data_IF_818682170552
#
_entry.id   IF_818682170552
#
_cell.length_a   1.000
_cell.length_b   1.000
_cell.length_c   1.000
_cell.angle_alpha   90.00
_cell.angle_beta   90.00
_cell.angle_gamma   90.00
#
_symmetry.space_group_name_H-M   'P 1'
#
loop_
_entity.id
_entity.type
_entity.pdbx_description
1 polymer ?
#
# COMPACT_ATOMS: atom_id res chain seq x y z
N UNK A 1 -5.61 12.52 -15.79
CA UNK A 1 -6.21 11.41 -15.07
C UNK A 1 -8.07 10.64 -15.63
N UNK A 2 -8.68 11.76 -14.70
CA UNK A 2 -10.20 11.48 -14.84
C UNK A 2 -10.72 11.06 -16.56
N UNK A 3 -10.40 11.84 -17.27
CA UNK A 3 -10.79 11.44 -18.50
C UNK A 3 -10.32 10.40 -19.30
N UNK A 4 -8.92 10.32 -19.02
CA UNK A 4 -8.26 8.76 -19.49
C UNK A 4 -8.87 8.14 -18.31
N UNK A 5 -8.98 7.77 -17.48
CA UNK A 5 -9.95 7.05 -17.04
C UNK A 5 -11.36 6.47 -17.44
N UNK A 6 -11.88 7.54 -17.57
CA UNK A 6 -13.71 7.07 -18.53
C UNK A 6 -12.96 6.99 -19.62
N UNK A 7 -12.61 7.03 -20.32
CA UNK A 7 -12.30 6.79 -21.94
C UNK A 7 -11.84 5.16 -21.78
N UNK A 8 -11.03 4.68 -21.07
CA UNK A 8 -10.85 3.37 -20.49
C UNK A 8 -11.85 2.78 -19.86
N UNK A 9 -12.30 3.02 -19.10
CA UNK A 9 -13.52 2.30 -18.36
C UNK A 9 -14.57 1.63 -19.48
N UNK A 10 -15.17 2.85 -20.69
CA UNK A 10 -15.78 2.67 -21.59
C UNK A 10 -14.87 1.66 -22.61
N UNK A 11 -13.63 1.28 -23.23
CA UNK A 11 -13.15 0.70 -23.84
C UNK A 11 -12.94 -0.94 -22.94
N UNK A 12 -12.79 -0.93 -21.65
CA UNK A 12 -13.15 -1.87 -21.14
C UNK A 12 -14.04 -3.03 -21.14
N UNK A 13 -15.57 -2.20 -21.14
CA UNK A 13 -16.69 -2.41 -21.22
C UNK A 13 -16.73 -2.74 -22.77
N UNK A 14 -16.69 -1.79 -23.70
CA UNK A 14 -16.54 -2.26 -25.38
C UNK A 14 -16.19 -3.75 -25.33
N UNK A 15 -14.79 -4.33 -24.45
CA UNK A 15 -14.01 -5.07 -25.04
C UNK A 15 -14.78 -6.61 -24.33
N UNK A 16 -15.25 -6.33 -22.94
CA UNK A 16 -16.23 -7.60 -22.60
C UNK A 16 -17.07 -7.47 -23.43
N UNK A 17 -17.87 -6.35 -23.86
CA UNK A 17 -18.94 -6.69 -24.32
C UNK A 17 -19.02 -7.49 -25.78
N UNK A 18 -17.62 -6.98 -26.71
CA UNK A 18 -17.47 -7.57 -27.73
C UNK A 18 -16.90 -9.18 -28.13
N UNK A 19 -16.44 -8.99 -26.44
CA UNK A 19 -15.77 -10.59 -26.52
C UNK A 19 -15.81 -11.98 -25.72
N UNK A 20 -17.23 -11.55 -24.70
CA UNK A 20 -16.93 -11.85 -23.46
C UNK A 20 -16.46 -12.63 -22.66
N UNK A 21 -15.43 -11.63 -22.67
CA UNK A 21 -14.15 -12.18 -22.01
C UNK A 21 -13.59 -10.49 -21.03
N UNK A 22 -12.97 -10.96 -19.83
CA UNK A 22 -12.41 -9.59 -19.05
C UNK A 22 -11.02 -9.71 -19.66
N UNK A 23 -10.25 -8.53 -19.69
CA UNK A 23 -8.69 -8.61 -19.94
C UNK A 23 -7.91 -9.12 -19.29
N UNK A 24 -8.12 -8.89 -17.51
CA UNK A 24 -7.45 -9.36 -16.99
C UNK A 24 -8.08 -9.50 -15.33
N UNK A 25 -7.46 -10.20 -14.17
CA UNK A 25 -8.65 -10.05 -12.93
C UNK A 25 -8.70 -9.01 -12.36
N UNK A 26 -8.09 -7.67 -13.06
CA UNK A 26 -8.32 -6.70 -12.30
C UNK A 26 -9.39 -5.34 -13.36
N UNK A 27 -9.76 -6.13 -14.16
CA UNK A 27 -10.95 -5.68 -15.46
C UNK A 27 -11.55 -4.94 -14.34
N UNK A 28 -11.91 -3.13 -15.38
CA UNK A 28 -12.54 -2.39 -14.46
C UNK A 28 -12.20 -1.73 -13.25
N UNK A 29 -11.25 -2.49 -12.26
CA UNK A 29 -11.32 -1.95 -11.28
C UNK A 29 -10.54 -0.54 -11.22
N UNK A 30 -10.79 0.34 -10.28
CA UNK A 30 -10.57 1.82 -10.20
C UNK A 30 -9.25 2.03 -9.16
N UNK A 31 -8.34 2.23 -9.77
CA UNK A 31 -7.10 2.19 -8.57
C UNK A 31 -6.61 3.75 -8.41
N UNK A 32 -6.51 3.97 -7.14
CA UNK A 32 -5.70 5.06 -6.58
C UNK A 32 -4.15 4.86 -6.38
N UNK A 33 -3.10 5.78 -7.11
CA UNK A 33 -1.89 5.59 -6.94
C UNK A 33 -0.77 6.75 -6.78
N UNK A 34 -0.21 6.53 -5.46
CA UNK A 34 0.56 7.43 -4.49
C UNK A 34 1.60 8.41 -5.57
N UNK A 35 1.49 9.71 -5.34
CA UNK A 35 1.89 10.34 -6.58
C UNK A 35 3.56 10.06 -7.08
N UNK A 36 4.31 9.11 -6.24
CA UNK A 36 5.16 8.68 -6.18
C UNK A 36 5.47 7.56 -8.23
N UNK A 37 4.25 7.24 -8.44
CA UNK A 37 4.16 5.92 -9.45
C UNK A 37 3.89 7.20 -10.57
N UNK A 38 4.46 7.13 -11.63
CA UNK A 38 4.74 7.39 -12.99
C UNK A 38 3.53 6.28 -13.48
N UNK A 39 2.66 7.63 -13.94
CA UNK A 39 1.74 7.59 -15.10
C UNK A 39 1.93 8.55 -16.08
N UNK A 40 2.31 7.79 -17.36
CA UNK A 40 2.31 8.28 -18.60
C UNK A 40 1.52 10.04 -18.81
N UNK A 41 1.87 11.14 -18.84
CA UNK A 41 1.21 12.14 -19.23
C UNK A 41 0.92 13.12 -17.77
N UNK A 42 1.28 12.14 -16.89
CA UNK A 42 1.04 12.94 -15.62
C UNK A 42 2.26 13.66 -14.67
N UNK A 43 1.98 14.36 -13.74
CA UNK A 43 3.29 14.86 -12.95
C UNK A 43 3.21 13.98 -12.12
N UNK A 44 4.75 13.19 -11.56
CA UNK A 44 5.37 12.94 -10.28
C UNK A 44 6.09 13.42 -9.43
N UNK A 45 5.31 14.45 -8.71
CA UNK A 45 5.70 15.78 -8.13
C UNK A 45 6.10 15.31 -6.68
N UNK A 46 6.43 14.36 -5.98
CA UNK A 46 6.58 13.85 -4.80
C UNK A 46 6.51 14.91 -3.40
N UNK A 47 6.06 15.23 -3.93
CA UNK A 47 5.32 17.10 -3.06
C UNK A 47 6.42 18.29 -3.40
N UNK A 48 7.56 18.20 -4.15
CA UNK A 48 8.39 18.77 -5.22
C UNK A 48 7.72 19.91 -5.58
N UNK A 49 8.01 21.30 -5.96
CA UNK A 49 7.36 22.53 -6.49
C UNK A 49 8.35 22.23 -8.06
N UNK A 50 9.66 22.03 -7.71
CA UNK A 50 9.92 21.81 -9.42
C UNK A 50 9.96 21.27 -10.04
N UNK A 51 9.16 20.23 -9.49
CA UNK A 51 8.63 18.55 -10.48
C UNK A 51 7.25 19.19 -11.03
N UNK A 52 6.70 20.52 -10.66
CA UNK A 52 4.93 20.63 -11.46
C UNK A 52 5.19 20.90 -12.62
N UNK A 53 4.44 20.66 -13.40
CA UNK A 53 4.35 20.81 -15.28
C UNK A 53 5.71 20.28 -16.04
N UNK A 54 5.51 18.38 -15.09
CA UNK A 54 7.02 17.83 -15.65
C UNK A 54 6.07 16.32 -15.82
N UNK A 55 5.47 16.32 -16.37
CA UNK A 55 4.96 15.14 -17.04
C UNK A 55 5.95 13.45 -16.95
N UNK A 56 5.67 12.27 -16.69
CA UNK A 56 6.01 11.44 -17.14
C UNK A 56 6.15 10.95 -18.11
N UNK A 57 7.27 10.45 -18.83
CA UNK A 57 6.89 10.53 -20.30
C UNK A 57 6.75 8.69 -20.60
N UNK A 58 6.62 7.86 -19.45
CA UNK A 58 6.81 6.80 -19.41
C UNK A 58 5.96 5.91 -18.34
N UNK A 59 4.81 5.01 -18.21
CA UNK A 59 4.82 4.46 -16.81
C UNK A 59 5.62 3.76 -16.35
N UNK A 60 5.47 4.01 -14.99
CA UNK A 60 6.35 2.98 -13.96
C UNK A 60 5.69 1.09 -14.46
N UNK A 61 6.75 0.57 -13.92
CA UNK A 61 5.79 -0.77 -14.21
C UNK A 61 5.42 -1.17 -13.59
N UNK A 62 4.95 -1.00 -12.47
CA UNK A 62 3.60 -0.94 -11.46
C UNK A 62 2.35 -0.98 -12.38
N UNK A 63 2.42 0.91 -12.67
CA UNK A 63 1.21 1.66 -13.63
C UNK A 63 1.11 0.07 -15.07
N UNK A 64 1.98 -0.13 -15.33
CA UNK A 64 2.02 -0.79 -16.69
C UNK A 64 1.04 -2.34 -16.38
N UNK A 65 1.58 -2.93 -14.92
CA UNK A 65 1.15 -3.90 -14.94
C UNK A 65 -0.48 -3.72 -14.68
N UNK A 66 -0.64 -2.75 -13.96
CA UNK A 66 -2.28 -2.72 -13.43
C UNK A 66 -2.92 -2.32 -14.73
N UNK A 67 -2.35 -1.78 -15.66
CA UNK A 67 -3.08 -1.28 -17.12
C UNK A 67 -3.22 -2.68 -17.84
N UNK A 68 -2.05 -3.35 -17.95
CA UNK A 68 -1.94 -4.58 -18.31
C UNK A 68 -3.22 -5.81 -18.17
N UNK A 69 -3.37 -5.81 -16.59
CA UNK A 69 -4.17 -7.04 -15.55
C UNK A 69 -5.92 -5.99 -15.96
N UNK A 70 -5.91 -4.92 -16.61
CA UNK A 70 -7.54 -4.62 -16.42
C UNK A 70 -7.72 -3.12 -16.26
N UNK A 71 -6.74 -3.10 -14.83
CA UNK A 71 -7.56 -1.62 -14.03
C UNK A 71 -7.28 -0.57 -14.79
N UNK A 72 -8.03 0.73 -13.87
CA UNK A 72 -8.06 1.71 -14.31
C UNK A 72 -7.40 2.49 -13.46
N UNK A 73 -6.68 3.29 -13.41
CA UNK A 73 -5.68 4.19 -12.54
C UNK A 73 -6.29 6.10 -12.76
N UNK A 74 -7.04 6.24 -11.86
CA UNK A 74 -7.87 6.95 -12.23
C UNK A 74 -7.22 8.46 -11.20
N UNK A 75 -6.70 8.24 -10.29
CA UNK A 75 -5.92 9.77 -9.77
C UNK A 75 -4.73 9.42 -8.96
N UNK A 76 -3.90 10.62 -8.59
CA UNK A 76 -2.78 9.92 -7.73
C UNK A 76 -2.94 11.17 -6.80
N UNK A 77 -2.56 10.44 -6.07
CA UNK A 77 -2.84 10.75 -4.17
C UNK A 77 -1.73 11.64 -3.65
N UNK A 78 -2.13 12.45 -2.85
CA UNK A 78 -0.91 13.22 -2.19
C UNK A 78 0.04 12.88 -1.03
N UNK A 79 0.93 13.34 -1.00
CA UNK A 79 1.73 12.63 -0.13
C UNK A 79 2.45 13.60 1.12
N UNK A 80 3.44 13.08 1.49
CA UNK A 80 4.19 13.64 2.23
C UNK A 80 5.58 14.54 1.65
N UNK A 81 6.20 15.61 1.84
CA UNK A 81 6.82 16.12 1.00
C UNK A 81 8.13 14.95 0.80
N UNK A 82 9.31 14.74 -0.28
CA UNK A 82 9.78 14.00 -0.82
C UNK A 82 9.75 12.80 0.25
N UNK A 83 8.33 12.29 0.73
CA UNK A 83 8.24 11.30 1.07
C UNK A 83 8.39 10.86 2.74
N UNK A 84 8.92 11.97 3.26
CA UNK A 84 9.85 11.81 4.52
C UNK A 84 9.07 12.36 5.56
N UNK A 85 8.11 12.40 5.69
CA UNK A 85 6.99 12.48 7.16
C UNK A 85 6.27 11.12 7.45
N UNK A 86 6.00 11.15 8.56
CA UNK A 86 4.58 10.24 9.13
C UNK A 86 3.35 10.84 8.64
N UNK A 87 3.24 12.39 8.11
CA UNK A 87 2.29 12.64 8.21
C UNK A 87 1.93 13.61 6.22
N UNK A 88 0.80 13.98 5.84
CA UNK A 88 1.18 13.90 4.09
C UNK A 88 1.01 15.81 3.68
N UNK A 89 2.06 16.21 4.33
CA UNK A 89 2.15 17.55 4.07
C UNK A 89 3.02 18.07 3.05
N UNK A 90 2.69 19.13 1.98
CA UNK A 90 3.52 19.64 0.89
C UNK A 90 3.08 20.81 0.51
N UNK A 91 4.26 21.36 0.17
CA UNK A 91 3.35 23.03 -0.34
C UNK A 91 3.15 22.78 -2.02
N UNK A 92 2.81 21.36 -2.20
CA UNK A 92 2.16 21.46 -3.60
C UNK A 92 0.92 21.53 -3.55
N UNK A 93 0.28 20.46 -3.05
CA UNK A 93 -1.11 19.92 -2.48
C UNK A 93 -1.73 20.52 -1.17
N UNK A 94 -1.14 20.85 -0.25
CA UNK A 94 -1.15 21.18 1.02
C UNK A 94 -1.48 20.20 1.88
N UNK A 95 -2.18 20.16 3.10
CA UNK A 95 -2.53 19.02 3.93
C UNK A 95 -3.29 18.18 3.33
N UNK A 96 -3.14 16.26 3.73
CA UNK A 96 -4.13 15.62 3.26
C UNK A 96 -4.61 15.43 4.89
N UNK A 97 -5.82 15.02 5.52
CA UNK A 97 -6.76 15.31 6.40
C UNK A 97 -7.51 14.02 6.74
N UNK A 98 -7.62 13.45 8.16
CA UNK A 98 -7.78 12.08 8.30
C UNK A 98 -9.43 12.21 7.55
N UNK A 99 -9.91 11.06 7.34
CA UNK A 99 -11.27 10.62 6.57
C UNK A 99 -12.06 10.52 7.97
N UNK A 100 -11.89 10.29 9.07
CA UNK A 100 -12.30 9.34 10.04
C UNK A 100 -12.71 11.09 10.89
N UNK A 101 -11.96 12.28 11.18
CA UNK A 101 -11.67 13.42 12.05
C UNK A 101 -10.73 14.44 10.84
N UNK A 102 -11.56 15.54 10.83
CA UNK A 102 -11.14 16.45 9.73
C UNK A 102 -9.83 17.19 10.30
N UNK A 103 -10.08 17.10 11.64
CA UNK A 103 -9.18 17.84 12.36
C UNK A 103 -7.82 17.23 13.01
N UNK A 104 -7.41 15.94 12.39
CA UNK A 104 -6.35 15.46 12.58
C UNK A 104 -5.22 14.81 11.33
N UNK A 105 -4.48 14.46 11.58
CA UNK A 105 -3.32 14.22 10.49
C UNK A 105 -3.94 12.55 9.46
N UNK A 106 -3.87 12.82 8.44
CA UNK A 106 -3.81 11.37 7.54
C UNK A 106 -3.35 9.94 8.11
N UNK A 107 -1.55 11.05 8.41
CA UNK A 107 -0.72 9.43 8.23
C UNK A 107 0.21 9.93 7.41
N UNK A 108 1.37 8.97 7.32
CA UNK A 108 2.17 9.79 5.88
C UNK A 108 3.25 8.50 6.00
N UNK A 109 4.20 8.18 4.79
CA UNK A 109 3.75 9.14 3.77
C UNK A 109 3.00 8.91 2.36
N UNK A 110 1.87 8.37 2.79
CA UNK A 110 0.88 7.47 2.11
C UNK A 110 -0.42 7.85 2.25
N UNK A 111 -0.70 9.23 3.01
CA UNK A 111 -2.03 9.45 3.52
C UNK A 111 -2.75 10.00 2.65
N UNK A 112 -2.59 10.89 1.37
CA UNK A 112 -4.00 10.77 0.63
C UNK A 112 -4.07 9.75 0.03
N UNK A 113 -3.31 8.67 -0.17
CA UNK A 113 -3.90 6.88 -0.38
C UNK A 113 -4.81 6.44 0.70
N UNK A 114 -4.21 6.62 1.95
CA UNK A 114 -5.14 5.84 2.72
C UNK A 114 -6.47 7.19 2.81
N UNK A 115 -5.85 8.03 3.15
CA UNK A 115 -7.34 8.89 3.34
C UNK A 115 -8.59 8.99 2.05
N UNK A 116 -8.06 8.90 0.62
CA UNK A 116 -9.03 8.56 -0.12
C UNK A 116 -9.44 6.99 0.04
N UNK A 117 -8.75 6.33 0.47
CA UNK A 117 -9.28 4.92 0.45
C UNK A 117 -10.61 4.71 2.22
N UNK A 118 -10.02 5.58 2.94
CA UNK A 118 -10.85 6.01 4.05
C UNK A 118 -12.38 7.06 3.88
N UNK A 119 -12.01 7.55 2.69
CA UNK A 119 -13.54 8.15 2.78
C UNK A 119 -14.05 7.38 1.78
N UNK A 120 -14.10 6.37 0.92
CA UNK A 120 -14.64 5.13 0.11
C UNK A 120 -14.09 6.11 -1.36
N UNK A 121 -13.33 6.73 -1.38
CA UNK A 121 -13.25 7.45 -2.85
C UNK A 121 -12.43 6.63 -3.57
N UNK A 122 -11.66 5.24 -3.25
CA UNK A 122 -10.92 4.31 -3.90
C UNK A 122 -11.16 3.16 -2.97
N UNK A 123 -11.22 1.98 -4.13
CA UNK A 123 -11.54 0.98 -3.81
C UNK A 123 -10.24 -0.05 -3.08
N UNK A 124 -9.14 0.07 -3.85
CA UNK A 124 -7.86 0.13 -3.31
C UNK A 124 -6.90 1.19 -3.84
N UNK A 125 -5.81 1.33 -3.04
CA UNK A 125 -5.01 2.66 -2.92
C UNK A 125 -3.23 1.58 -3.13
N UNK A 126 -2.74 2.44 -4.12
CA UNK A 126 -1.55 1.51 -3.50
C UNK A 126 -0.46 3.02 -2.92
N UNK A 127 0.49 2.65 -1.96
CA UNK A 127 1.48 3.34 -1.26
C UNK A 127 2.76 2.97 -1.23
N UNK A 128 3.58 3.55 -0.15
CA UNK A 128 4.73 2.61 -0.29
C UNK A 128 5.27 2.76 1.18
N UNK A 129 5.92 1.86 1.09
CA UNK A 129 6.55 1.77 2.66
C UNK A 129 7.85 1.68 3.36
N UNK A 130 8.47 2.49 3.77
CA UNK A 130 10.20 2.07 4.53
C UNK A 130 10.25 2.13 5.99
N UNK A 131 9.43 2.93 6.22
CA UNK A 131 9.55 3.37 7.84
C UNK A 131 8.21 3.15 8.40
N UNK A 132 7.11 2.80 8.05
CA UNK A 132 5.76 2.62 8.10
C UNK A 132 5.08 3.55 7.31
N UNK A 133 5.41 3.94 5.95
CA UNK A 133 4.52 4.45 5.22
C UNK A 133 3.63 4.24 4.52
N UNK A 134 3.09 2.73 4.97
CA UNK A 134 1.46 2.26 4.40
C UNK A 134 0.88 2.54 5.63
N UNK A 135 1.58 1.44 6.71
CA UNK A 135 1.20 0.66 7.88
C UNK A 135 0.70 2.06 8.93
N UNK A 136 0.81 3.27 9.02
CA UNK A 136 0.53 4.31 9.63
C UNK A 136 -0.23 5.22 9.48
N UNK A 137 -0.89 5.31 8.27
CA UNK A 137 -1.65 6.07 7.53
C UNK A 137 -2.57 5.38 7.49
N UNK A 138 -2.63 3.80 7.10
CA UNK A 138 -3.72 2.95 7.24
C UNK A 138 -4.04 2.45 8.84
N UNK A 139 -3.18 2.48 9.43
CA UNK A 139 -3.87 2.47 11.12
C UNK A 139 -4.82 3.78 11.58
N UNK A 140 -4.13 5.05 10.93
CA UNK A 140 -4.66 6.03 11.68
C UNK A 140 -6.02 6.44 10.34
N UNK A 141 -6.41 5.75 9.62
CA UNK A 141 -7.62 5.43 8.70
C UNK A 141 -8.66 4.59 9.06
N UNK A 142 -8.04 3.32 9.79
CA UNK A 142 -8.86 2.25 10.02
C UNK A 142 -8.79 1.51 8.94
N UNK A 143 -7.66 0.75 8.39
CA UNK A 143 -7.67 0.10 6.87
C UNK A 143 -6.92 -0.56 6.94
N UNK A 144 -6.43 -1.74 6.06
CA UNK A 144 -5.82 -2.50 6.22
C UNK A 144 -5.40 -2.28 5.26
N UNK A 145 -3.54 -2.11 5.51
CA UNK A 145 -2.03 -1.70 4.94
C UNK A 145 -1.25 -3.00 4.47
N UNK A 146 -0.74 -3.26 3.48
CA UNK A 146 0.60 -4.47 3.55
C UNK A 146 1.47 -3.87 2.83
N UNK A 147 2.72 -3.72 4.16
CA UNK A 147 3.85 -3.86 3.33
C UNK A 147 4.60 -5.09 3.15
N UNK A 148 4.45 -5.73 1.94
CA UNK A 148 5.01 -6.79 1.48
C UNK A 148 6.34 -6.91 1.69
N UNK A 149 6.98 -8.52 1.53
CA UNK A 149 8.55 -7.97 1.24
C UNK A 149 9.18 -7.38 0.34
N UNK A 150 10.18 -6.83 0.65
CA UNK A 150 11.27 -6.32 -0.80
C UNK A 150 11.52 -7.10 -1.67
N UNK A 151 10.96 -6.59 -2.61
CA UNK A 151 11.28 -7.29 -4.06
C UNK A 151 9.99 -8.20 -4.61
N UNK A 152 8.52 -7.95 -3.78
CA UNK A 152 7.52 -8.31 -4.26
C UNK A 152 6.54 -8.21 -5.22
N UNK A 153 6.61 -6.20 -5.37
CA UNK A 153 6.17 -5.22 -6.38
C UNK A 153 6.82 -4.55 -6.78
N UNK A 154 6.81 -4.63 -8.28
CA UNK A 154 7.63 -3.66 -9.07
C UNK A 154 7.66 -2.22 -8.63
N UNK A 155 8.82 -1.94 -7.83
CA UNK A 155 9.15 -0.12 -7.31
C UNK A 155 10.33 0.47 -7.62
N UNK A 156 10.74 1.55 -8.49
CA UNK A 156 11.84 1.56 -9.14
C UNK A 156 12.92 2.09 -8.01
N UNK A 157 12.29 3.02 -7.47
CA UNK A 157 12.91 3.39 -5.79
C UNK A 157 13.89 2.64 -5.27
N UNK A 158 13.48 1.06 -5.09
CA UNK A 158 13.80 0.14 -4.27
C UNK A 158 15.21 -0.08 -4.62
N UNK A 159 15.66 0.05 -5.87
CA UNK A 159 17.41 -0.27 -6.20
C UNK A 159 18.15 1.31 -6.65
N UNK A 160 17.09 2.44 -6.42
CA UNK A 160 18.05 3.73 -6.72
C UNK A 160 18.83 4.50 -5.33
N UNK A 161 18.44 4.23 -4.11
CA UNK A 161 19.23 4.22 -2.61
C UNK A 161 19.32 3.21 -2.04
N UNK A 162 20.26 3.92 -1.39
CA UNK A 162 21.33 2.61 -0.23
C UNK A 162 20.64 3.51 0.85
N UNK A 163 19.34 2.38 1.47
CA UNK A 163 18.32 1.90 1.79
C UNK A 163 18.86 0.88 2.98
N UNK A 164 18.85 1.44 4.08
CA UNK A 164 18.94 0.13 5.35
C UNK A 164 18.18 -1.01 5.11
N UNK A 165 16.85 -0.35 4.91
CA UNK A 165 15.60 -1.33 4.55
C UNK A 165 14.78 -0.81 3.48
N UNK A 166 15.26 -1.13 2.25
CA UNK A 166 14.63 -1.25 1.04
C UNK A 166 12.74 -0.48 0.91
N UNK A 167 12.77 0.22 0.25
CA UNK A 167 10.87 0.92 0.14
C UNK A 167 10.60 -0.35 -0.68
N UNK A 168 9.42 -0.76 -0.26
CA UNK A 168 8.42 -1.23 -1.13
C UNK A 168 7.10 -0.76 -1.65
N UNK A 169 6.45 -0.91 -3.18
CA UNK A 169 4.96 -0.58 -3.05
C UNK A 169 4.08 -1.76 -2.61
N UNK A 170 3.05 -1.27 -2.14
CA UNK A 170 1.95 -2.29 -1.39
C UNK A 170 0.35 -1.42 -1.23
N UNK A 171 -0.55 -2.43 -1.09
CA UNK A 171 -1.59 -1.90 -1.07
C UNK A 171 -2.48 -1.28 0.32
N UNK A 172 -3.40 -0.52 0.49
CA UNK A 172 -4.22 -0.06 1.12
C UNK A 172 -5.94 -0.19 0.73
N UNK A 173 -6.69 -0.86 1.56
CA UNK A 173 -7.99 -0.88 1.60
C UNK A 173 -8.86 -1.46 2.69
N UNK A 174 -9.95 -1.61 2.37
CA UNK A 174 -10.94 -1.49 3.67
C UNK A 174 -11.28 -3.45 4.35
N UNK A 175 -10.81 -4.00 3.29
CA UNK A 175 -10.83 -5.73 3.56
C UNK A 175 -9.49 -6.05 3.10
N UNK A 176 -9.46 -6.89 3.98
CA UNK A 176 -8.38 -7.92 3.83
C UNK A 176 -8.55 -8.64 2.53
N UNK A 177 -9.58 -9.34 2.01
CA UNK A 177 -9.90 -10.05 1.04
C UNK A 177 -9.77 -8.90 -0.65
N UNK A 178 -9.73 -7.57 0.11
CA UNK A 178 -9.45 -7.16 -1.49
C UNK A 178 -7.75 -6.77 -1.28
N UNK A 179 -7.22 -6.79 -0.46
CA UNK A 179 -6.05 -6.76 -0.38
C UNK A 179 -5.05 -8.43 -1.43
N UNK A 180 -5.71 -9.29 -0.63
CA UNK A 180 -5.37 -10.58 -1.30
C UNK A 180 -5.61 -10.77 -3.08
N UNK A 181 -6.88 -10.17 -3.08
CA UNK A 181 -7.33 -10.47 -4.70
C UNK A 181 -6.23 -9.57 -5.35
N UNK A 182 -6.23 -8.02 -4.92
CA UNK A 182 -5.28 -7.49 -5.59
C UNK A 182 -3.76 -7.52 -5.73
N UNK A 183 -3.47 -8.10 -5.19
CA UNK A 183 -2.29 -8.71 -4.73
C UNK A 183 -1.76 -9.85 -5.85
N UNK A 184 -3.01 -10.96 -5.48
CA UNK A 184 -2.98 -12.30 -6.24
C UNK A 184 -3.26 -11.66 -7.96
N UNK A 185 -4.11 -10.88 -8.21
CA UNK A 185 -3.65 -9.87 -9.61
C UNK A 185 -2.74 -9.55 -9.84
N UNK A 186 -1.93 -9.27 -9.22
CA UNK A 186 -1.15 -8.31 -9.65
C UNK A 186 0.19 -9.13 -9.96
N UNK A 187 0.45 -10.19 -9.24
CA UNK A 187 1.70 -10.87 -9.04
C UNK A 187 1.32 -12.33 -10.12
N UNK A 188 -0.20 -12.51 -10.68
CA UNK A 188 -0.20 -13.49 -11.76
C UNK A 188 0.16 -12.24 -12.96
N UNK A 189 0.21 -11.62 -13.33
CA UNK A 189 0.87 -10.77 -14.50
C UNK A 189 2.38 -11.42 -14.25
N UNK A 190 3.03 -12.05 -13.40
CA UNK A 190 4.21 -12.62 -13.00
C UNK A 190 5.38 -11.08 -13.56
N UNK A 191 5.31 -10.21 -13.22
CA UNK A 191 6.30 -9.24 -12.74
C UNK A 191 7.45 -8.96 -13.02
N UNK A 192 8.20 -10.03 -12.78
CA UNK A 192 9.31 -10.43 -12.44
C UNK A 192 9.64 -10.83 -14.22
N UNK A 193 9.11 -11.06 -14.83
CA UNK A 193 9.75 -10.99 -16.06
C UNK A 193 9.96 -9.44 -16.85
N UNK A 194 9.51 -8.90 -16.35
CA UNK A 194 9.73 -7.47 -16.99
C UNK A 194 10.83 -6.83 -16.00
N UNK A 195 10.69 -6.81 -14.94
CA UNK A 195 11.67 -6.48 -13.55
C UNK A 195 12.53 -7.83 -13.30
N UNK A 196 13.31 -8.33 -13.24
CA UNK A 196 14.40 -9.00 -12.92
C UNK A 196 15.17 -8.93 -11.63
N UNK A 197 14.89 -7.60 -10.83
CA UNK A 197 14.95 -7.63 -9.60
C UNK A 197 13.92 -7.78 -8.63
N UNK A 198 12.87 -8.14 -9.31
CA UNK A 198 11.70 -9.24 -8.42
C UNK A 198 11.61 -10.45 -8.14
N UNK A 199 11.58 -10.97 -6.56
CA UNK A 199 11.39 -12.37 -6.83
C UNK A 199 9.71 -13.30 -7.11
N UNK A 200 10.54 -14.23 -8.18
CA UNK A 200 9.40 -14.61 -8.92
C UNK A 200 8.46 -15.50 -7.98
N UNK A 201 7.61 -15.06 -7.16
CA UNK A 201 6.81 -16.08 -6.23
C UNK A 201 5.35 -15.46 -6.49
N UNK A 202 4.51 -16.50 -6.80
CA UNK A 202 3.09 -16.34 -7.31
C UNK A 202 2.38 -16.09 -5.88
N UNK A 203 1.09 -15.39 -6.00
CA UNK A 203 0.35 -15.37 -4.34
C UNK A 203 -0.21 -16.76 -4.42
N UNK A 204 0.01 -17.11 -3.28
CA UNK A 204 0.00 -18.35 -2.20
C UNK A 204 -1.37 -18.70 -1.59
N UNK A 205 -2.43 -18.75 -2.49
CA UNK A 205 -3.77 -18.79 -1.76
C UNK A 205 -4.40 -19.61 -0.58
N UNK A 206 -3.17 -20.84 -0.50
CA UNK A 206 -3.19 -21.83 0.44
C UNK A 206 -2.39 -21.41 1.76
N UNK A 207 -1.84 -20.76 1.72
CA UNK A 207 -1.21 -19.84 2.91
C UNK A 207 -1.47 -18.90 3.34
N UNK A 208 -2.88 -18.27 2.62
CA UNK A 208 -3.36 -17.18 3.11
C UNK A 208 -4.75 -17.14 3.75
N UNK A 209 -5.21 -18.58 3.47
CA UNK A 209 -6.28 -19.30 3.95
C UNK A 209 -6.59 -19.58 5.74
N UNK A 210 -7.34 -18.95 6.15
CA UNK A 210 -7.16 -19.47 7.65
C UNK A 210 -6.78 -20.83 7.82
N UNK A 211 -5.93 -21.14 8.83
CA UNK A 211 -5.12 -21.96 9.59
C UNK A 211 -6.14 -23.10 10.29
N UNK A 212 -5.65 -24.50 9.83
CA UNK A 212 -6.57 -25.37 10.42
C UNK A 212 -6.54 -26.32 11.34
N UNK A 213 -4.88 -25.35 12.23
CA UNK A 213 -4.26 -25.56 13.34
C UNK A 213 -3.47 -24.50 14.52
N UNK A 214 -3.67 -24.78 15.35
CA UNK A 214 -3.58 -23.25 16.35
C UNK A 214 -2.10 -22.99 15.94
N UNK A 215 -1.81 -21.50 16.06
CA UNK A 215 -0.72 -20.63 15.66
C UNK A 215 -0.21 -20.59 16.98
N UNK A 216 1.95 -20.34 16.97
CA UNK A 216 1.95 -19.90 18.05
C UNK A 216 2.57 -18.13 17.58
N UNK A 217 2.12 -17.39 18.31
CA UNK A 217 1.94 -16.05 17.64
C UNK A 217 2.81 -15.45 18.72
N UNK A 218 4.00 -14.32 18.35
CA UNK A 218 5.05 -13.54 19.33
C UNK A 218 3.81 -12.16 19.13
N UNK A 219 3.98 -11.69 20.66
CA UNK A 219 3.62 -10.32 20.17
C UNK A 219 4.44 -9.46 21.05
N UNK A 220 4.49 -7.94 21.29
CA UNK A 220 4.76 -7.19 22.41
C UNK A 220 3.93 -6.06 22.51
N UNK A 221 4.27 -5.30 23.89
CA UNK A 221 3.11 -3.77 23.63
C UNK A 221 4.18 -2.91 23.12
N UNK A 222 5.11 -2.70 23.59
CA UNK A 222 6.27 -1.53 22.87
C UNK A 222 7.48 -2.11 22.75
N UNK A 223 8.43 -1.48 22.20
CA UNK A 223 9.76 -2.18 21.71
C UNK A 223 11.03 -1.16 22.64
N UNK A 224 10.80 -0.46 23.98
CA UNK A 224 11.09 -0.30 25.14
C UNK A 224 12.20 0.59 24.29
N UNK A 225 11.18 1.25 23.45
CA UNK A 225 12.15 2.71 22.83
C UNK A 225 10.97 3.59 22.86
N UNK A 226 9.77 3.03 22.49
CA UNK A 226 8.52 4.27 22.33
C UNK A 226 7.27 3.90 22.93
N UNK A 227 6.98 4.70 24.06
CA UNK A 227 6.00 4.09 24.88
C UNK A 227 4.55 3.63 24.05
N UNK A 228 3.90 3.24 24.03
CA UNK A 228 2.50 3.25 23.41
C UNK A 228 1.39 3.90 23.74
N UNK A 229 0.50 4.66 23.26
CA UNK A 229 -0.60 5.67 24.39
C UNK A 229 -1.71 3.86 24.92
N UNK A 230 -2.20 4.12 25.93
CA UNK A 230 -3.20 3.79 26.72
C UNK A 230 -4.25 2.89 25.89
N UNK A 231 -4.93 3.41 24.61
CA UNK A 231 -5.82 2.70 23.84
C UNK A 231 -5.19 1.66 22.83
N UNK A 232 -4.06 1.79 22.41
CA UNK A 232 -3.74 1.10 21.56
C UNK A 232 -2.54 -0.12 22.41
N UNK A 233 -2.28 0.06 23.48
CA UNK A 233 -1.91 -1.12 24.82
C UNK A 233 -3.67 -1.66 24.82
N UNK A 234 -4.38 -1.28 25.14
CA UNK A 234 -5.93 -2.04 24.82
C UNK A 234 -6.31 -2.70 23.62
N UNK A 235 -6.03 -2.05 22.52
CA UNK A 235 -6.28 -2.76 21.39
C UNK A 235 -5.35 -3.74 20.99
N UNK A 236 -4.43 -3.73 21.40
CA UNK A 236 -3.06 -5.49 21.02
C UNK A 236 -3.80 -6.36 22.23
N UNK A 237 -3.51 -5.86 23.23
CA UNK A 237 -4.72 -7.17 24.54
C UNK A 237 -5.53 -7.62 24.31
N UNK A 238 -6.68 -6.59 24.10
CA UNK A 238 -7.80 -7.32 23.44
C UNK A 238 -7.74 -8.26 21.99
N UNK A 239 -6.62 -8.42 21.07
CA UNK A 239 -6.69 -9.33 20.08
C UNK A 239 -5.42 -10.33 20.63
N UNK A 240 -4.79 -10.11 21.40
CA UNK A 240 -4.10 -10.87 21.85
C UNK A 240 -5.23 -12.26 22.83
N UNK A 241 -5.96 -11.37 23.82
CA UNK A 241 -7.40 -12.19 24.45
C UNK A 241 -8.28 -13.22 23.52
N UNK A 242 -8.56 -12.17 22.16
CA UNK A 242 -9.35 -12.77 20.93
C UNK A 242 -8.73 -14.10 20.14
N UNK A 243 -6.83 -13.86 19.96
CA UNK A 243 -6.61 -14.96 19.49
C UNK A 243 -6.36 -16.22 20.79
N UNK A 244 -6.46 -15.85 21.87
CA UNK A 244 -6.56 -16.73 22.85
C UNK A 244 -7.17 -17.35 23.35
N UNK A 245 -8.21 -17.09 22.81
CA UNK A 245 -9.94 -17.70 23.05
C UNK A 245 -10.28 -18.58 22.35
N UNK A 246 -9.47 -18.47 20.61
CA UNK A 246 -9.57 -18.68 19.59
C UNK A 246 -8.88 -20.44 19.66
N UNK A 247 -8.33 -20.29 20.81
CA UNK A 247 -7.37 -21.64 21.21
C UNK A 247 -5.88 -21.62 20.51
N UNK A 248 -5.46 -19.95 19.74
CA UNK A 248 -4.20 -19.35 19.56
C UNK A 248 -3.35 -19.75 20.66
N UNK A 249 -1.46 -20.15 20.75
CA UNK A 249 -0.93 -19.47 21.76
C UNK A 249 -0.06 -18.06 21.85
N UNK A 250 0.05 -17.53 22.30
CA UNK A 250 0.38 -16.17 22.35
C UNK A 250 1.27 -15.89 23.24
N UNK A 251 2.45 -15.40 22.38
CA UNK A 251 3.97 -15.61 23.25
C UNK A 251 4.43 -13.87 23.42
N UNK A 252 4.58 -13.16 24.93
CA UNK A 252 5.10 -12.13 24.87
C UNK A 252 6.34 -12.30 24.76
N UNK A 253 6.84 -11.36 23.41
CA UNK A 253 8.79 -11.31 23.16
C UNK A 253 9.29 -9.78 23.91
N UNK A 254 10.01 -10.50 24.25
CA UNK A 254 10.98 -9.36 24.94
C UNK A 254 12.16 -8.84 24.00
N UNK A 255 11.74 -7.52 23.65
CA UNK A 255 12.26 -6.82 22.58
C UNK A 255 13.42 -5.52 23.01
N UNK A 256 14.42 -6.64 24.47
CA UNK A 256 15.20 -6.21 24.88
C UNK A 256 16.68 -5.90 23.56
N UNK A 257 16.81 -7.59 22.65
CA UNK A 257 17.82 -7.61 21.86
C UNK A 257 17.50 -6.21 20.46
N UNK A 258 16.15 -5.33 20.06
CA UNK A 258 16.61 -4.48 19.44
C UNK A 258 17.40 -3.43 19.48
N UNK A 259 17.86 -3.61 21.24
CA UNK A 259 18.91 -2.56 21.14
C UNK A 259 20.32 -2.94 20.57
N UNK A 260 19.96 -3.85 19.88
CA UNK A 260 21.79 -4.40 19.57
C UNK A 260 21.33 -3.91 17.94
N UNK A 261 20.42 -3.78 17.01
CA UNK A 261 20.12 -3.23 15.97
C UNK A 261 20.15 -1.96 15.59
N UNK A 262 20.66 -1.20 16.33
CA UNK A 262 20.82 0.10 16.31
C UNK A 262 22.24 0.69 16.71
N UNK A 263 23.35 -0.67 16.94
CA UNK A 263 24.63 -0.23 16.97
C UNK A 263 25.45 0.24 16.12
N UNK A 264 24.96 -0.34 15.03
CA UNK A 264 25.59 -0.63 13.90
C UNK A 264 25.13 0.53 12.53
#
# INVERSE_FOLDING_TARGET
MFEEALERAKALDEHLERTGSVVGPLHGLPVSLKDIFDVKGFDSTIGWVNLIGKPAKENSVLSDVLIAQGAVPFVKTNVAQALMLSDSYNHVFKQSLNSLNRELISGGSSGGEAALVGCHGSLVGIGTDTGGSIRIPAALQGLYGLKPTVGRLPFEESSKWEFIAPPVAGPLAFSLSTIETFMDGILSYEPWRKDPTLLPTPWRKELAAKPDKPLKIGYYINDNVVRVQPPIERAVRAVVDTLTAAGHTLIEWDPTSHAEAYKD
#
